data_IF_823405206487
#
_entry.id   IF_823405206487
#
_cell.length_a   1.000
_cell.length_b   1.000
_cell.length_c   1.000
_cell.angle_alpha   90.00
_cell.angle_beta   90.00
_cell.angle_gamma   90.00
#
_symmetry.space_group_name_H-M   'P 1'
#
loop_
_entity.id
_entity.type
_entity.pdbx_description
1 polymer ?
#
# COMPACT_ATOMS: atom_id res chain seq x y z
N UNK A 1 -7.38 7.83 -25.34
CA UNK A 1 -5.92 7.62 -25.33
C UNK A 1 -6.47 5.90 -24.42
N UNK A 2 -6.17 4.76 -25.16
CA UNK A 2 -5.86 3.45 -25.01
C UNK A 2 -4.52 3.27 -23.46
N UNK A 3 -4.80 3.52 -22.62
CA UNK A 3 -4.25 2.71 -21.01
C UNK A 3 -3.80 1.47 -21.35
N UNK A 4 -2.48 1.10 -21.39
CA UNK A 4 -2.05 -0.30 -21.84
C UNK A 4 -2.70 -1.33 -20.02
N UNK A 5 -3.22 -2.70 -21.05
CA UNK A 5 -3.95 -3.62 -19.85
C UNK A 5 -3.30 -3.47 -18.24
N UNK A 6 -1.85 -4.12 -18.70
CA UNK A 6 -0.90 -3.84 -17.66
C UNK A 6 -0.96 -2.75 -16.77
N UNK A 7 -1.17 -1.74 -17.28
CA UNK A 7 -1.13 -0.24 -16.19
C UNK A 7 -2.28 -0.21 -15.51
N UNK A 8 -3.88 -0.48 -16.09
CA UNK A 8 -4.67 -1.10 -15.54
C UNK A 8 -4.82 -1.84 -14.58
N UNK A 9 -4.16 -3.00 -14.71
CA UNK A 9 -3.83 -4.24 -13.56
C UNK A 9 -3.62 -3.56 -12.07
N UNK A 10 -2.11 -2.59 -12.50
CA UNK A 10 -1.41 -1.81 -11.90
C UNK A 10 -2.54 -1.61 -10.68
N UNK A 11 -2.97 -0.04 -11.38
CA UNK A 11 -3.74 0.91 -10.95
C UNK A 11 -4.98 0.12 -10.16
N UNK A 12 -5.38 -0.98 -10.30
CA UNK A 12 -6.83 -1.66 -10.17
C UNK A 12 -5.72 -2.70 -8.10
N UNK A 13 -5.11 -3.23 -8.53
CA UNK A 13 -4.76 -3.88 -7.61
C UNK A 13 -3.70 -3.36 -6.53
N UNK A 14 -3.46 -2.52 -6.96
CA UNK A 14 -2.31 -0.89 -6.11
C UNK A 14 -3.68 -0.57 -5.24
N UNK A 15 -5.14 0.36 -5.72
CA UNK A 15 -5.71 0.80 -5.12
C UNK A 15 -6.91 -0.37 -4.76
N UNK A 16 -6.95 -1.40 -4.85
CA UNK A 16 -7.40 -2.35 -3.77
C UNK A 16 -7.04 -2.71 -2.36
N UNK A 17 -5.66 -2.70 -2.58
CA UNK A 17 -4.53 -3.02 -1.70
C UNK A 17 -4.96 -1.57 -0.48
N UNK A 18 -4.99 -0.50 -1.33
CA UNK A 18 -5.19 1.04 0.01
C UNK A 18 -6.46 0.46 0.12
N UNK A 19 -7.33 0.00 -0.28
CA UNK A 19 -8.75 -0.06 0.38
C UNK A 19 -8.95 -1.18 1.28
N UNK A 20 -8.05 -2.29 1.50
CA UNK A 20 -8.06 -3.43 2.32
C UNK A 20 -7.13 -2.61 3.43
N UNK A 21 -5.89 -1.82 3.14
CA UNK A 21 -5.20 -1.45 4.26
C UNK A 21 -5.90 -0.42 4.95
N UNK A 22 -7.32 0.21 4.35
CA UNK A 22 -8.02 1.45 4.84
C UNK A 22 -9.08 0.67 5.58
N UNK A 23 -9.61 -0.45 5.23
CA UNK A 23 -10.64 -1.66 5.87
C UNK A 23 -9.88 -1.71 7.15
N UNK A 24 -8.19 -2.17 7.58
CA UNK A 24 -7.74 -3.15 8.00
C UNK A 24 -8.02 -2.02 9.23
N UNK A 25 -7.60 -1.18 9.24
CA UNK A 25 -7.29 0.54 9.91
C UNK A 25 -8.84 0.63 10.80
N UNK A 26 -10.14 0.50 9.84
CA UNK A 26 -11.31 0.80 10.32
C UNK A 26 -11.37 -0.54 11.68
N UNK A 27 -11.07 -1.61 10.84
CA UNK A 27 -11.47 -2.92 11.69
C UNK A 27 -10.37 -3.07 12.83
N UNK A 28 -9.47 -2.30 13.22
CA UNK A 28 -8.11 -2.88 14.16
C UNK A 28 -8.66 -2.24 15.74
N UNK A 29 -9.15 -3.05 16.53
CA UNK A 29 -9.53 -3.10 17.92
C UNK A 29 -8.60 -2.05 18.53
N UNK A 30 -9.43 -1.23 19.32
CA UNK A 30 -8.64 -0.19 19.82
C UNK A 30 -9.09 0.01 21.09
N UNK A 31 -9.19 -1.27 21.82
CA UNK A 31 -9.26 -1.25 23.09
C UNK A 31 -8.35 -0.44 24.00
N UNK A 32 -8.29 0.43 25.14
CA UNK A 32 -6.83 1.52 25.28
C UNK A 32 -6.41 0.35 26.24
N UNK A 33 -5.23 -0.09 25.72
CA UNK A 33 -4.45 -0.90 27.37
C UNK A 33 -3.35 -0.08 27.41
N UNK A 34 -2.79 -0.62 28.88
CA UNK A 34 -2.30 0.53 29.61
C UNK A 34 -1.00 1.22 29.51
N UNK A 35 -0.74 0.63 28.05
CA UNK A 35 0.83 1.02 27.62
C UNK A 35 0.48 2.21 26.42
N UNK A 36 -0.77 2.12 25.92
CA UNK A 36 -1.25 2.63 24.45
C UNK A 36 -2.30 3.64 24.65
N UNK A 37 -1.90 5.41 25.00
CA UNK A 37 -2.60 6.03 25.31
C UNK A 37 -3.33 7.24 24.11
N UNK A 38 -5.32 7.13 23.97
CA UNK A 38 -5.99 7.66 22.97
C UNK A 38 -5.20 8.11 21.92
N UNK A 39 -4.34 9.56 22.05
CA UNK A 39 -3.50 10.17 21.69
C UNK A 39 -2.12 9.39 20.65
N UNK A 40 -1.88 8.19 20.79
CA UNK A 40 -0.86 7.84 20.33
C UNK A 40 -1.75 7.26 18.94
N UNK A 41 -3.05 6.31 19.55
CA UNK A 41 -3.69 5.68 18.67
C UNK A 41 -4.38 6.48 17.33
N UNK A 42 -4.68 7.40 18.02
CA UNK A 42 -5.54 9.02 16.51
C UNK A 42 -4.30 9.38 16.14
N UNK A 43 -2.76 9.55 16.21
CA UNK A 43 -1.45 10.03 15.79
C UNK A 43 -1.34 8.84 14.88
N UNK A 44 -1.28 7.42 14.77
CA UNK A 44 -0.49 6.62 14.52
C UNK A 44 -2.05 6.46 12.76
N UNK A 45 -3.26 6.51 12.98
CA UNK A 45 -4.65 6.54 12.42
C UNK A 45 -4.23 7.79 11.45
N UNK A 46 -4.09 8.66 11.70
CA UNK A 46 -3.89 10.05 10.65
C UNK A 46 -2.58 9.79 10.03
N UNK A 47 -1.53 9.28 9.92
CA UNK A 47 -0.33 9.02 9.38
C UNK A 47 -1.05 8.23 8.32
N UNK A 48 -1.23 7.12 8.82
CA UNK A 48 -1.59 5.66 8.40
C UNK A 48 -2.60 6.45 7.09
N UNK A 49 -3.59 7.18 7.68
CA UNK A 49 -4.42 7.84 5.92
C UNK A 49 -3.79 8.62 5.45
N UNK A 50 -2.76 9.70 6.19
CA UNK A 50 -1.55 10.47 5.02
C UNK A 50 -1.11 9.56 3.98
N UNK A 51 -0.77 8.40 4.44
CA UNK A 51 0.37 7.64 3.94
C UNK A 51 -0.32 6.86 2.78
N UNK A 52 -2.05 6.67 3.23
CA UNK A 52 -2.62 6.11 2.30
C UNK A 52 -2.94 6.69 0.58
N UNK A 53 -3.40 7.87 1.08
CA UNK A 53 -4.02 9.60 0.10
C UNK A 53 -2.31 9.41 -0.38
N UNK A 54 -1.02 9.62 0.39
CA UNK A 54 -0.12 10.01 -0.84
C UNK A 54 0.31 8.63 -1.22
N UNK A 55 -0.04 7.48 -1.12
CA UNK A 55 0.24 6.58 -2.15
C UNK A 55 -0.94 6.54 -3.14
N UNK A 56 -1.81 6.96 -2.74
CA UNK A 56 -3.26 7.01 -4.02
C UNK A 56 -2.85 8.12 -4.99
N UNK A 57 -2.00 9.15 -4.59
CA UNK A 57 -1.83 9.88 -5.33
C UNK A 57 -0.35 9.67 -6.06
N UNK A 58 0.49 8.83 -5.58
CA UNK A 58 1.32 9.10 -6.32
C UNK A 58 1.02 7.27 -7.63
N UNK A 59 0.18 6.43 -7.27
CA UNK A 59 -0.36 5.68 -7.93
C UNK A 59 -1.13 6.51 -9.38
N UNK A 60 -2.05 7.47 -8.94
CA UNK A 60 -2.29 8.76 -10.03
C UNK A 60 -1.66 9.39 -10.90
N UNK A 61 -0.36 9.34 -10.26
CA UNK A 61 0.86 10.41 -10.77
C UNK A 61 1.21 9.46 -11.71
N UNK A 62 2.02 7.96 -11.50
CA UNK A 62 2.00 7.01 -11.93
C UNK A 62 1.69 6.69 -13.64
N UNK A 63 -0.08 6.37 -13.23
CA UNK A 63 -0.75 6.01 -14.14
C UNK A 63 -0.86 7.25 -15.75
N UNK A 64 -1.25 8.41 -14.66
CA UNK A 64 -1.55 9.22 -15.66
C UNK A 64 -0.51 10.53 -16.49
N UNK A 65 0.67 10.43 -15.75
CA UNK A 65 1.93 11.37 -15.82
C UNK A 65 2.95 10.48 -16.33
N UNK A 66 2.93 9.15 -16.95
CA UNK A 66 3.79 8.02 -17.37
C UNK A 66 4.60 8.31 -17.00
N UNK A 67 5.45 9.02 -15.42
CA UNK A 67 6.75 9.24 -15.02
C UNK A 67 6.81 7.85 -14.11
N UNK A 68 8.24 7.00 -14.28
CA UNK A 68 9.03 5.96 -13.88
C UNK A 68 9.17 6.40 -12.40
N UNK A 69 9.53 7.48 -11.96
CA UNK A 69 9.84 8.28 -10.51
C UNK A 69 8.82 7.46 -9.27
N UNK A 70 7.20 7.65 -9.70
CA UNK A 70 6.69 6.90 -8.24
C UNK A 70 6.93 5.39 -8.39
N UNK A 71 7.29 4.62 -9.26
CA UNK A 71 7.25 3.15 -9.26
C UNK A 71 8.16 2.94 -7.89
N UNK A 72 9.24 3.41 -8.27
CA UNK A 72 10.68 3.36 -7.13
C UNK A 72 10.17 3.80 -6.04
N UNK A 73 9.33 4.87 -5.43
CA UNK A 73 8.84 5.54 -4.04
C UNK A 73 7.85 4.06 -3.50
N UNK A 74 6.73 3.58 -4.46
CA UNK A 74 6.15 2.69 -4.76
C UNK A 74 6.79 1.67 -4.08
N UNK A 75 7.70 0.92 -4.46
CA UNK A 75 8.69 -0.13 -4.15
C UNK A 75 8.98 -0.05 -2.90
N UNK A 76 10.17 1.12 -2.42
CA UNK A 76 10.46 1.22 -1.21
C UNK A 76 9.29 1.51 -0.35
N UNK A 77 8.35 2.25 -0.55
CA UNK A 77 6.82 2.09 0.86
C UNK A 77 6.81 0.48 0.83
N UNK A 78 6.58 -0.40 -0.09
CA UNK A 78 6.25 -1.49 -0.02
C UNK A 78 7.33 -2.32 1.12
N UNK A 79 8.69 -1.96 0.15
CA UNK A 79 9.87 -2.75 1.31
C UNK A 79 10.39 -2.53 2.23
N UNK A 80 9.59 -1.38 3.54
CA UNK A 80 9.24 -0.60 4.37
C UNK A 80 8.46 -1.34 4.75
N UNK A 81 7.41 -1.49 4.82
CA UNK A 81 6.05 -1.97 4.82
C UNK A 81 6.28 -3.38 5.10
N UNK A 82 6.63 -4.43 4.41
CA UNK A 82 7.29 -5.34 4.77
C UNK A 82 8.18 -5.66 6.28
N UNK A 83 9.20 -4.97 6.05
CA UNK A 83 9.78 -5.04 7.23
C UNK A 83 9.22 -5.11 8.55
N UNK A 84 8.41 -3.77 8.41
CA UNK A 84 7.55 -3.26 9.66
C UNK A 84 6.49 -4.40 10.07
N UNK A 85 5.99 -5.07 9.08
CA UNK A 85 4.93 -5.92 8.82
C UNK A 85 5.99 -7.70 9.90
N UNK A 86 6.87 -7.63 9.29
CA UNK A 86 7.48 -8.67 9.76
C UNK A 86 7.98 -8.66 11.48
N UNK A 87 8.61 -7.30 12.20
CA UNK A 87 8.53 -6.84 13.14
C UNK A 87 7.23 -7.37 14.32
N UNK A 88 5.92 -6.47 13.61
CA UNK A 88 4.89 -6.46 14.18
C UNK A 88 4.81 -8.47 14.87
N UNK A 89 4.90 -8.86 13.49
CA UNK A 89 3.53 -10.41 13.83
C UNK A 89 5.11 -11.26 14.20
N UNK A 90 6.17 -10.88 14.49
CA UNK A 90 7.45 -11.48 15.78
C UNK A 90 6.98 -11.45 16.89
N UNK A 91 6.30 -9.90 17.50
CA UNK A 91 6.03 -9.76 18.52
C UNK A 91 4.70 -9.91 19.33
N UNK A 92 3.78 -9.78 17.81
CA UNK A 92 2.45 -10.23 18.33
C UNK A 92 1.65 -11.19 18.26
N UNK A 93 1.94 -11.62 17.67
CA UNK A 93 1.74 -13.00 16.58
C UNK A 93 0.38 -12.57 15.27
N UNK A 94 -0.21 -13.62 14.71
CA UNK A 94 -1.06 -13.34 13.68
C UNK A 94 -2.62 -13.32 14.22
N UNK A 95 -2.73 -11.57 13.98
CA UNK A 95 -4.19 -11.43 14.67
C UNK A 95 -4.26 -11.24 12.96
N UNK A 96 -5.99 -10.88 13.03
CA UNK A 96 -6.39 -10.57 11.38
C UNK A 96 -6.21 -9.44 10.83
N UNK A 97 -5.53 -8.84 11.72
CA UNK A 97 -5.47 -6.69 10.95
C UNK A 97 -3.94 -7.59 10.44
N UNK A 98 -3.48 -8.32 10.74
CA UNK A 98 -1.65 -8.74 10.33
C UNK A 98 -2.20 -9.42 8.85
N UNK A 99 -3.39 -10.49 8.82
CA UNK A 99 -3.66 -10.70 7.88
C UNK A 99 -3.65 -10.32 6.61
N UNK A 100 -4.71 -9.53 6.60
CA UNK A 100 -5.38 -8.42 5.88
C UNK A 100 -4.21 -7.73 5.46
N UNK A 101 -3.21 -6.80 6.25
CA UNK A 101 -1.64 -6.03 5.69
C UNK A 101 -1.00 -7.03 5.06
N UNK A 102 -0.73 -8.12 4.92
CA UNK A 102 -0.49 -9.41 4.58
C UNK A 102 -1.05 -9.49 3.09
N UNK A 103 -2.37 -9.78 3.13
CA UNK A 103 -2.99 -9.49 2.07
C UNK A 103 -3.02 -8.66 0.50
N UNK A 104 -2.54 -7.44 1.27
CA UNK A 104 -2.39 -5.94 0.71
C UNK A 104 -1.26 -6.05 0.41
N UNK A 105 -0.22 -6.40 1.03
CA UNK A 105 0.94 -6.30 0.80
C UNK A 105 1.45 -7.17 -0.47
N UNK A 106 0.63 -8.28 -0.51
CA UNK A 106 0.96 -9.31 -1.58
C UNK A 106 0.56 -8.40 -2.82
N UNK A 107 -0.98 -8.11 -2.72
CA UNK A 107 -1.35 -7.30 -4.27
C UNK A 107 -0.39 -5.92 -4.24
N UNK A 108 -0.21 -5.35 -3.30
CA UNK A 108 1.01 -4.36 -3.83
C UNK A 108 1.96 -4.62 -4.34
N UNK A 109 2.90 -5.79 -3.82
CA UNK A 109 3.66 -6.35 -4.95
C UNK A 109 3.39 -7.13 -6.22
N UNK A 110 2.14 -7.60 -6.40
CA UNK A 110 1.86 -8.03 -7.80
C UNK A 110 1.11 -6.26 -8.70
N UNK A 111 0.58 -5.86 -7.86
CA UNK A 111 0.63 -4.62 -8.65
C UNK A 111 1.91 -3.72 -9.34
N UNK A 112 2.80 -3.34 -8.75
CA UNK A 112 4.46 -3.35 -8.68
C UNK A 112 4.85 -4.20 -9.94
N UNK A 113 4.51 -5.47 -9.65
CA UNK A 113 4.94 -6.62 -10.78
C UNK A 113 4.57 -5.85 -11.93
N UNK A 114 3.33 -5.93 -12.57
CA UNK A 114 2.70 -5.56 -13.49
C UNK A 114 2.84 -4.18 -13.83
N UNK A 115 3.20 -3.24 -13.55
CA UNK A 115 4.09 -1.90 -13.84
C UNK A 115 5.59 -1.90 -14.48
N UNK A 116 6.24 -3.30 -14.10
CA UNK A 116 7.29 -3.36 -14.54
C UNK A 116 7.51 -4.45 -15.64
N UNK A 117 6.48 -5.03 -15.72
CA UNK A 117 6.21 -6.17 -17.10
C UNK A 117 5.13 -5.63 -18.55
N UNK A 118 5.89 -6.33 -19.75
CA UNK A 118 5.36 -6.00 -20.70
C UNK A 118 4.76 -4.72 -21.16
N UNK A 119 4.14 -4.28 -21.83
CA UNK A 119 3.48 -2.95 -22.08
C UNK A 119 3.25 -1.62 -21.43
N UNK A 120 3.48 -1.88 -19.93
CA UNK A 120 4.02 -1.03 -18.84
C UNK A 120 5.14 -0.48 -18.62
N UNK A 121 6.17 -1.39 -19.48
CA UNK A 121 7.22 -0.38 -19.66
C UNK A 121 7.89 0.14 -20.46
N UNK A 122 7.01 0.09 -21.91
CA UNK A 122 6.85 1.06 -22.76
C UNK A 122 6.29 2.13 -22.49
N UNK A 123 5.04 2.38 -21.78
CA UNK A 123 3.93 3.23 -21.49
C UNK A 123 4.84 4.46 -20.19
N UNK A 124 5.55 3.71 -19.75
CA UNK A 124 6.60 4.82 -18.22
C UNK A 124 7.82 4.97 -18.94
N UNK A 125 8.77 4.20 -20.10
CA UNK A 125 9.90 4.76 -20.69
C UNK A 125 9.58 5.54 -21.58
N UNK A 126 8.49 6.00 -22.11
CA UNK A 126 8.49 6.64 -23.37
C UNK A 126 7.45 7.95 -23.16
#
# INVERSE_FOLDING_TARGET
MNIPRNVMWFEVLLYMSLVLDALSIAFQDRTPSGDTTEAVIMVANVLAACLILAMCYFVWLAAQRRKNWPRWVLVASLVLSVISLFQIVGEDGLHVDSVIEVVSCVLTAAGLYFSFTGDAQGWFNG
#
